data_IF_743844470471
#
_entry.id   IF_743844470471
#
_cell.length_a   1.000
_cell.length_b   1.000
_cell.length_c   1.000
_cell.angle_alpha   90.00
_cell.angle_beta   90.00
_cell.angle_gamma   90.00
#
_symmetry.space_group_name_H-M   'P 1'
#
loop_
_entity.id
_entity.type
_entity.pdbx_description
1 polymer ?
#
# COMPACT_ATOMS: atom_id res chain seq x y z
N UNK A 1 -0.06 -11.93 42.63
CA UNK A 1 1.15 -12.82 41.81
C UNK A 1 0.70 -12.99 40.10
N UNK A 2 0.59 -12.36 39.31
CA UNK A 2 0.92 -12.26 37.75
C UNK A 2 0.74 -11.71 37.18
N UNK A 3 0.44 -10.05 37.32
CA UNK A 3 0.37 -9.40 36.55
C UNK A 3 1.76 -8.40 36.11
N UNK A 4 2.48 -8.13 36.53
CA UNK A 4 4.05 -8.37 36.17
C UNK A 4 4.85 -8.99 35.63
N UNK A 5 4.13 -10.26 35.88
CA UNK A 5 4.56 -11.47 34.46
C UNK A 5 3.69 -11.40 33.34
N UNK A 6 2.78 -10.99 32.83
CA UNK A 6 1.92 -11.13 31.69
C UNK A 6 2.68 -9.24 30.97
N UNK A 7 2.90 -8.30 31.94
CA UNK A 7 3.19 -7.55 31.45
C UNK A 7 4.89 -7.37 30.54
N UNK A 8 5.86 -8.24 31.88
CA UNK A 8 7.38 -8.46 31.01
C UNK A 8 7.37 -8.86 29.59
N UNK A 9 6.27 -10.13 29.44
CA UNK A 9 5.76 -11.00 28.41
C UNK A 9 5.14 -10.52 27.48
N UNK A 10 4.20 -9.46 27.53
CA UNK A 10 4.01 -8.32 26.73
C UNK A 10 4.91 -8.00 26.10
N UNK A 11 6.10 -7.19 26.91
CA UNK A 11 7.38 -5.92 26.88
C UNK A 11 8.18 -6.73 26.25
N UNK A 12 8.47 -8.26 26.08
CA UNK A 12 9.53 -9.19 25.38
C UNK A 12 9.17 -9.19 24.43
N UNK A 13 7.30 -9.87 24.01
CA UNK A 13 6.63 -10.00 22.33
C UNK A 13 7.05 -8.31 21.46
N UNK A 14 6.75 -7.18 21.88
CA UNK A 14 7.09 -6.03 20.99
C UNK A 14 8.57 -5.71 21.38
N UNK A 15 9.39 -6.29 22.34
CA UNK A 15 10.64 -5.37 21.93
C UNK A 15 11.49 -6.17 20.99
N UNK A 16 10.71 -6.58 19.99
CA UNK A 16 11.74 -7.97 19.43
C UNK A 16 11.52 -7.97 17.57
N UNK A 17 10.37 -7.37 17.27
CA UNK A 17 10.08 -6.80 16.00
C UNK A 17 10.59 -5.59 15.96
N UNK A 18 12.04 -5.33 15.78
CA UNK A 18 12.56 -4.21 15.14
C UNK A 18 12.71 -4.85 13.39
N UNK A 19 12.13 -3.94 12.77
CA UNK A 19 12.69 -3.66 11.00
C UNK A 19 14.23 -3.16 11.38
N UNK A 20 14.72 -4.98 11.20
CA UNK A 20 16.47 -4.41 11.39
C UNK A 20 16.75 -5.03 10.30
N UNK A 21 16.88 -3.84 9.15
CA UNK A 21 17.47 -4.07 7.97
C UNK A 21 16.63 -4.01 6.83
N UNK A 22 15.44 -3.44 6.53
CA UNK A 22 15.23 -3.42 5.10
C UNK A 22 15.54 -1.97 4.59
N UNK A 23 16.20 -2.28 3.24
CA UNK A 23 16.90 -1.03 2.60
C UNK A 23 15.62 -0.15 2.40
N UNK A 24 16.28 1.00 1.84
CA UNK A 24 15.36 2.14 0.86
C UNK A 24 14.67 1.88 -0.11
N UNK A 25 13.40 1.82 -0.66
CA UNK A 25 12.14 1.87 -1.90
C UNK A 25 12.94 2.71 -2.73
N UNK A 26 12.89 2.19 -3.89
CA UNK A 26 12.97 2.99 -5.31
C UNK A 26 12.14 4.24 -5.31
N UNK A 27 12.70 4.59 -6.35
CA UNK A 27 11.37 5.44 -6.58
C UNK A 27 10.18 4.25 -7.59
N UNK A 28 8.63 4.59 -7.81
CA UNK A 28 8.08 4.32 -8.42
C UNK A 28 7.66 4.03 -10.04
N UNK A 29 7.34 3.00 -10.72
CA UNK A 29 7.88 2.79 -12.10
C UNK A 29 6.80 4.01 -12.45
N UNK A 30 6.66 4.45 -13.57
CA UNK A 30 5.89 4.74 -14.04
C UNK A 30 4.28 3.94 -14.43
N UNK A 31 3.11 4.79 -14.33
CA UNK A 31 1.94 3.54 -13.86
C UNK A 31 1.81 3.12 -15.65
N UNK A 32 1.55 1.97 -16.06
CA UNK A 32 1.42 1.30 -17.26
C UNK A 32 -0.01 1.77 -18.04
N UNK A 33 -0.44 2.22 -17.22
CA UNK A 33 -2.03 2.51 -17.84
C UNK A 33 -1.57 4.60 -17.42
N UNK A 34 -2.24 5.38 -18.71
CA UNK A 34 -2.84 6.60 -18.49
C UNK A 34 -3.91 6.89 -18.25
N UNK A 35 -4.68 5.93 -18.40
CA UNK A 35 -6.27 5.86 -18.25
C UNK A 35 -6.82 4.67 -18.03
N UNK A 36 -7.95 4.34 -17.14
CA UNK A 36 -8.10 3.47 -16.49
C UNK A 36 -7.41 2.54 -15.48
N UNK A 37 -7.99 1.82 -14.77
CA UNK A 37 -6.75 1.35 -13.39
C UNK A 37 -5.90 0.89 -13.96
N UNK A 38 -4.61 0.92 -13.64
CA UNK A 38 -3.48 0.64 -13.80
C UNK A 38 -2.71 0.33 -12.99
N UNK A 39 -1.29 -0.35 -12.98
CA UNK A 39 -0.58 -0.46 -12.00
C UNK A 39 0.95 0.04 -12.29
N UNK A 40 1.54 0.46 -11.01
CA UNK A 40 2.88 0.78 -10.97
C UNK A 40 3.75 -0.06 -9.68
N UNK A 41 4.78 -0.29 -9.73
CA UNK A 41 6.12 -0.92 -8.90
C UNK A 41 6.84 -0.63 -8.38
N UNK A 42 7.39 -0.53 -7.02
CA UNK A 42 8.33 0.01 -6.82
C UNK A 42 9.63 -1.27 -6.13
N UNK A 43 11.26 -1.17 -6.24
CA UNK A 43 11.85 -2.62 -5.43
C UNK A 43 12.76 -1.42 -4.45
N UNK A 44 12.72 -2.64 -3.59
CA UNK A 44 13.74 -2.53 -2.52
C UNK A 44 14.88 -3.98 -2.40
N UNK A 45 16.13 -3.52 -2.05
CA UNK A 45 17.07 -4.83 -1.82
C UNK A 45 16.50 -5.39 -0.24
N UNK A 46 16.21 -6.57 -0.22
CA UNK A 46 16.59 -7.25 1.06
C UNK A 46 18.05 -8.00 1.73
N UNK A 47 17.70 -7.34 2.91
CA UNK A 47 19.27 -8.05 3.57
C UNK A 47 19.03 -9.45 4.03
N UNK A 48 20.23 -10.42 3.87
CA UNK A 48 20.43 -11.46 3.76
C UNK A 48 19.92 -11.56 5.45
N UNK A 49 18.94 -12.61 5.68
CA UNK A 49 18.60 -13.23 7.15
C UNK A 49 17.29 -12.20 7.59
N UNK A 50 16.50 -11.52 6.63
CA UNK A 50 15.38 -10.61 7.11
C UNK A 50 14.27 -11.40 6.02
N UNK A 51 13.03 -11.40 6.71
CA UNK A 51 12.03 -11.68 6.24
C UNK A 51 11.60 -10.26 5.55
N UNK A 52 11.25 -9.78 3.63
CA UNK A 52 10.90 -8.49 3.65
C UNK A 52 10.41 -8.97 2.16
N UNK A 53 9.31 -8.10 1.51
CA UNK A 53 8.93 -8.29 0.54
C UNK A 53 9.51 -7.40 -0.18
N UNK A 54 11.07 -7.70 -1.62
CA UNK A 54 11.49 -7.02 -2.27
C UNK A 54 10.48 -5.77 -3.30
N UNK A 55 9.22 -6.80 -3.68
CA UNK A 55 8.51 -5.74 -4.65
C UNK A 55 7.07 -5.18 -3.51
N UNK A 56 6.68 -3.62 -4.28
CA UNK A 56 5.71 -3.64 -4.01
C UNK A 56 4.74 -3.16 -5.06
N UNK A 57 3.36 -3.16 -5.53
CA UNK A 57 2.30 -2.89 -6.73
C UNK A 57 1.21 -2.46 -5.65
N UNK A 58 1.31 -1.29 -6.68
CA UNK A 58 -0.04 -0.13 -6.14
C UNK A 58 -0.85 0.21 -7.29
N UNK A 59 -2.51 0.03 -7.65
CA UNK A 59 -2.91 1.03 -8.73
C UNK A 59 -2.83 2.34 -8.60
N UNK A 60 -2.65 2.95 -10.12
CA UNK A 60 -2.78 4.07 -10.55
C UNK A 60 -3.38 4.60 -11.80
N UNK A 61 -3.62 5.74 -11.40
CA UNK A 61 -4.49 6.41 -12.54
C UNK A 61 -6.24 5.66 -12.96
N UNK A 62 -6.83 5.51 -11.70
CA UNK A 62 -8.15 4.80 -11.85
C UNK A 62 -9.06 5.71 -12.25
N UNK A 63 -9.02 6.75 -13.19
CA UNK A 63 -10.13 7.52 -13.97
C UNK A 63 -10.11 6.78 -14.92
N UNK A 64 -11.38 6.77 -15.43
CA UNK A 64 -11.56 6.02 -17.11
C UNK A 64 -11.05 6.95 -18.50
N UNK A 65 -11.29 6.10 -19.17
CA UNK A 65 -10.13 6.36 -20.53
C UNK A 65 -11.66 7.51 -21.59
N UNK A 66 -12.45 6.82 -21.01
CA UNK A 66 -13.78 7.42 -21.37
C UNK A 66 -14.35 8.06 -20.43
N UNK A 67 -14.57 9.27 -20.98
CA UNK A 67 -15.43 10.16 -20.28
C UNK A 67 -16.50 10.38 -20.33
N UNK A 68 -16.99 9.93 -21.44
CA UNK A 68 -18.31 9.92 -21.79
C UNK A 68 -19.38 9.70 -20.11
N UNK A 69 -19.11 8.62 -19.50
CA UNK A 69 -19.90 8.25 -18.41
C UNK A 69 -20.25 8.85 -17.42
N UNK A 70 -19.05 9.92 -17.02
CA UNK A 70 -18.67 10.41 -15.72
C UNK A 70 -19.60 11.83 -15.66
N UNK A 71 -19.96 12.61 -17.12
CA UNK A 71 -20.82 13.27 -17.01
C UNK A 71 -22.46 13.05 -16.92
N UNK A 72 -22.40 11.72 -17.03
CA UNK A 72 -24.37 11.33 -16.86
C UNK A 72 -24.58 10.87 -15.90
N UNK A 73 -23.80 10.48 -14.87
CA UNK A 73 -24.03 10.01 -13.48
C UNK A 73 -24.40 11.55 -12.39
N UNK A 74 -23.67 12.21 -12.80
CA UNK A 74 -23.59 13.37 -11.71
C UNK A 74 -25.12 14.33 -12.31
N UNK A 75 -25.38 13.96 -13.44
CA UNK A 75 -26.53 14.92 -14.20
C UNK A 75 -27.82 14.06 -13.80
N UNK A 76 -27.63 12.37 -13.67
CA UNK A 76 -29.03 11.55 -12.99
C UNK A 76 -28.91 12.22 -11.76
N UNK A 77 -27.82 12.30 -10.63
CA UNK A 77 -28.16 12.46 -9.39
C UNK A 77 -29.49 14.05 -9.08
N UNK A 78 -29.26 14.88 -10.10
CA UNK A 78 -29.83 16.27 -10.12
C UNK A 78 -31.05 16.33 -10.50
N UNK A 79 -31.19 15.31 -11.69
CA UNK A 79 -32.79 15.15 -12.06
C UNK A 79 -33.98 14.17 -11.47
N UNK A 80 -33.44 13.47 -10.59
CA UNK A 80 -34.06 12.95 -9.77
C UNK A 80 -34.53 13.69 -8.08
N UNK A 81 -34.33 14.74 -8.48
CA UNK A 81 -34.93 15.88 -7.08
C UNK A 81 -36.07 16.61 -8.04
#
# INVERSE_FOLDING_TARGET
MESKFTLLCFILFFAGKGVHGQTPWSSWTRCDKACDTGFQSRGRECAKGDTCTPIETRKCNEFSCNMTNFLIASVLFWYMI
#
